data_IF_853053891982
#
_entry.id   IF_853053891982
#
_cell.length_a   1.000
_cell.length_b   1.000
_cell.length_c   1.000
_cell.angle_alpha   90.00
_cell.angle_beta   90.00
_cell.angle_gamma   90.00
#
_symmetry.space_group_name_H-M   'P 1'
#
loop_
_entity.id
_entity.type
_entity.pdbx_description
1 polymer ?
#
# COMPACT_ATOMS: atom_id res chain seq x y z
N UNK A 1 13.98 -4.04 14.64
CA UNK A 1 14.27 -2.75 14.72
C UNK A 1 13.53 -1.77 14.66
N UNK A 2 12.45 -1.71 13.52
CA UNK A 2 11.44 -0.36 13.72
C UNK A 2 10.21 -0.78 14.58
N UNK A 3 9.79 -1.74 14.68
CA UNK A 3 9.01 -2.56 16.03
C UNK A 3 9.28 -2.51 17.36
N UNK A 4 10.48 -2.55 17.43
CA UNK A 4 11.17 -2.93 18.61
C UNK A 4 11.12 -1.28 19.07
N UNK A 5 11.73 -0.18 18.76
CA UNK A 5 11.88 1.32 18.67
C UNK A 5 10.99 2.32 18.07
N UNK A 6 10.02 2.18 17.82
CA UNK A 6 9.10 2.65 16.61
C UNK A 6 9.35 4.31 16.45
N UNK A 7 9.76 5.12 17.77
CA UNK A 7 10.05 6.39 17.66
C UNK A 7 11.42 6.36 17.09
N UNK A 8 12.73 5.76 17.08
CA UNK A 8 13.84 5.75 16.51
C UNK A 8 14.03 5.28 15.14
N UNK A 9 13.20 4.74 14.83
CA UNK A 9 13.71 3.83 13.32
C UNK A 9 12.70 4.35 13.01
N UNK A 10 11.13 4.82 12.81
CA UNK A 10 10.10 5.03 11.89
C UNK A 10 10.42 5.54 10.34
N UNK A 11 11.25 6.91 10.91
CA UNK A 11 11.69 8.11 9.77
C UNK A 11 12.79 6.83 8.87
N UNK A 12 13.82 6.86 9.34
CA UNK A 12 14.44 5.97 8.87
C UNK A 12 13.72 4.65 7.77
N UNK A 13 12.96 3.81 8.67
CA UNK A 13 12.28 2.54 7.90
C UNK A 13 11.44 3.29 6.52
N UNK A 14 10.95 4.19 6.96
CA UNK A 14 9.77 4.74 5.79
C UNK A 14 10.61 5.45 4.77
N UNK A 15 11.84 6.27 4.92
CA UNK A 15 12.77 6.64 4.00
C UNK A 15 12.94 5.13 2.48
N UNK A 16 13.74 4.22 3.55
CA UNK A 16 14.06 3.15 2.97
C UNK A 16 13.03 1.94 2.45
N UNK A 17 11.82 2.24 2.67
CA UNK A 17 10.77 1.55 2.01
C UNK A 17 10.08 2.17 0.95
N UNK A 18 10.13 3.61 1.25
CA UNK A 18 9.87 4.25 -0.04
C UNK A 18 10.90 4.40 -1.60
N UNK A 19 11.96 4.47 -0.41
CA UNK A 19 13.04 4.52 -2.11
C UNK A 19 13.67 3.14 -2.73
N UNK A 20 13.62 2.18 -1.84
CA UNK A 20 12.93 0.63 -2.52
C UNK A 20 11.73 0.41 -3.47
N UNK A 21 10.37 1.29 -3.12
CA UNK A 21 9.33 1.20 -4.46
C UNK A 21 9.09 2.29 -5.17
N UNK A 22 10.20 3.19 -4.66
CA UNK A 22 10.48 4.29 -5.66
C UNK A 22 11.07 3.26 -7.08
N UNK A 23 12.41 2.73 -6.50
CA UNK A 23 13.55 2.55 -7.33
C UNK A 23 12.34 1.42 -8.70
N UNK A 24 11.90 0.69 -7.80
CA UNK A 24 10.78 -0.79 -8.19
C UNK A 24 10.52 0.03 -9.52
N UNK A 25 9.20 1.02 -9.10
CA UNK A 25 8.54 1.16 -9.81
C UNK A 25 9.03 2.62 -10.94
N UNK A 26 10.44 2.68 -11.32
CA UNK A 26 11.10 3.28 -11.85
C UNK A 26 11.77 2.56 -13.31
N UNK A 27 11.78 1.13 -12.58
CA UNK A 27 12.31 0.40 -13.33
C UNK A 27 11.81 0.44 -14.70
N UNK A 28 12.53 0.31 -15.77
CA UNK A 28 12.31 -0.12 -17.32
C UNK A 28 10.97 -1.25 -17.55
N UNK A 29 9.99 -1.20 -18.03
CA UNK A 29 9.21 -2.01 -18.85
C UNK A 29 10.16 -3.57 -19.71
N UNK A 30 9.70 -4.76 -18.31
CA UNK A 30 10.39 -5.59 -18.93
C UNK A 30 10.35 -6.04 -20.53
N UNK A 31 11.33 -6.43 -20.93
CA UNK A 31 10.76 -6.63 -22.48
C UNK A 31 9.80 -7.77 -22.67
N UNK A 32 9.57 -8.70 -22.24
CA UNK A 32 8.24 -9.35 -22.19
C UNK A 32 6.93 -8.74 -22.30
N UNK A 33 6.78 -7.48 -21.50
CA UNK A 33 6.23 -6.98 -21.36
C UNK A 33 5.21 -5.98 -22.60
N UNK A 34 7.11 -5.70 -23.13
CA UNK A 34 6.59 -4.69 -24.28
C UNK A 34 6.63 -5.21 -25.55
N UNK A 35 6.22 -6.53 -25.95
CA UNK A 35 5.76 -7.66 -27.28
C UNK A 35 4.05 -7.82 -26.75
N UNK A 36 3.87 -7.84 -25.54
CA UNK A 36 2.36 -7.87 -25.74
C UNK A 36 1.41 -6.72 -25.82
N UNK A 37 0.55 -7.30 -26.53
CA UNK A 37 -0.74 -6.60 -26.80
C UNK A 37 -1.47 -5.72 -25.86
N UNK A 38 -1.45 -6.29 -24.45
CA UNK A 38 -1.78 -5.88 -23.56
C UNK A 38 -1.30 -6.17 -22.48
N UNK A 39 -0.13 -5.06 -21.63
CA UNK A 39 0.71 -4.90 -21.12
C UNK A 39 0.64 -4.76 -19.46
N UNK A 40 0.42 -5.58 -18.87
CA UNK A 40 -0.30 -5.18 -17.22
C UNK A 40 0.89 -5.09 -16.35
N UNK A 41 1.49 -4.58 -15.42
CA UNK A 41 2.61 -4.41 -14.48
C UNK A 41 1.77 -3.97 -13.13
N UNK A 42 1.94 -5.14 -11.74
CA UNK A 42 1.23 -5.39 -10.87
C UNK A 42 2.47 -5.16 -9.69
N UNK A 43 2.06 -4.19 -8.97
CA UNK A 43 2.85 -3.84 -8.01
C UNK A 43 2.66 -4.57 -6.33
N UNK A 44 3.38 -4.55 -5.74
CA UNK A 44 2.70 -4.79 -4.19
C UNK A 44 3.18 -3.45 -3.66
N UNK A 45 1.85 -2.74 -2.87
CA UNK A 45 2.08 -1.95 -2.75
C UNK A 45 1.93 -0.35 -3.79
N UNK A 46 2.65 0.57 -2.88
CA UNK A 46 2.55 1.68 -3.74
C UNK A 46 3.20 2.99 -3.28
N UNK A 47 4.18 3.32 -3.65
CA UNK A 47 4.84 4.78 -3.08
C UNK A 47 3.62 5.68 -2.19
N UNK A 48 2.65 5.96 -3.12
CA UNK A 48 1.64 6.46 -1.87
C UNK A 48 0.98 5.93 -0.65
N UNK A 49 1.60 4.65 -0.64
CA UNK A 49 0.64 3.82 0.37
C UNK A 49 2.11 4.43 1.62
N UNK A 50 2.95 3.90 1.24
CA UNK A 50 4.19 4.49 2.15
C UNK A 50 3.65 5.50 2.85
N UNK A 51 3.34 6.25 2.45
CA UNK A 51 2.61 8.23 2.74
C UNK A 51 2.00 7.78 3.44
N UNK A 52 0.82 7.67 2.62
CA UNK A 52 -0.87 7.82 2.97
C UNK A 52 -1.52 6.80 4.22
N UNK A 53 -0.89 5.20 4.50
CA UNK A 53 -1.15 4.86 5.19
C UNK A 53 0.00 4.74 6.44
N UNK A 54 0.85 4.39 5.93
CA UNK A 54 2.02 4.02 6.97
C UNK A 54 2.95 4.84 7.38
N UNK A 55 3.40 6.30 6.92
CA UNK A 55 4.33 7.71 7.20
C UNK A 55 2.87 8.13 8.21
N UNK A 56 1.56 8.19 7.50
CA UNK A 56 0.63 9.05 7.98
C UNK A 56 0.42 8.22 9.63
N UNK A 57 0.46 6.96 9.55
CA UNK A 57 -0.19 6.25 10.76
C UNK A 57 0.71 6.51 11.92
N UNK A 58 2.32 6.04 11.22
CA UNK A 58 3.58 6.73 12.11
C UNK A 58 3.49 8.18 12.73
N UNK A 59 3.32 9.14 11.96
CA UNK A 59 3.17 10.46 12.52
C UNK A 59 2.04 10.38 13.62
N UNK A 60 0.35 10.08 13.14
CA UNK A 60 -0.42 10.29 13.98
C UNK A 60 -0.45 9.37 15.63
N UNK A 61 0.60 8.33 15.51
CA UNK A 61 0.71 7.33 16.64
C UNK A 61 1.80 7.90 17.60
N UNK A 62 2.42 9.02 16.90
CA UNK A 62 3.61 9.60 17.74
C UNK A 62 4.81 8.89 17.55
N UNK A 63 5.08 8.21 16.65
CA UNK A 63 6.69 7.41 16.06
C UNK A 63 7.53 8.15 14.93
N UNK A 64 7.01 9.38 14.42
CA UNK A 64 7.17 10.08 13.72
C UNK A 64 7.55 11.50 14.39
N UNK A 65 8.20 12.37 14.73
CA UNK A 65 8.20 13.95 14.98
C UNK A 65 7.89 14.80 14.25
N UNK A 66 7.09 15.59 14.05
CA UNK A 66 7.09 17.40 13.55
C UNK A 66 7.94 17.07 12.52
N UNK A 67 9.36 17.32 13.07
CA UNK A 67 10.03 17.68 11.88
C UNK A 67 10.33 16.42 10.91
N UNK A 68 10.62 15.17 11.51
CA UNK A 68 11.01 13.82 10.86
C UNK A 68 9.29 13.73 9.04
N UNK A 69 7.90 14.46 10.05
CA UNK A 69 6.71 13.72 9.14
C UNK A 69 6.93 15.25 8.39
N UNK A 70 7.68 16.54 8.35
CA UNK A 70 7.82 17.27 7.28
C UNK A 70 8.74 17.32 6.24
N UNK A 71 9.94 16.69 6.87
CA UNK A 71 10.83 16.40 5.69
C UNK A 71 10.38 14.93 5.07
N UNK A 72 9.75 14.10 5.60
CA UNK A 72 9.47 12.78 5.01
C UNK A 72 8.24 13.01 3.59
N UNK A 73 7.88 14.53 4.33
CA UNK A 73 6.67 14.19 3.43
C UNK A 73 7.09 16.03 2.42
N UNK A 74 8.22 16.37 2.40
CA UNK A 74 8.75 17.36 1.59
C UNK A 74 9.48 16.63 0.44
N UNK A 75 10.37 15.95 0.94
CA UNK A 75 11.12 14.85 -0.17
C UNK A 75 10.21 13.42 -1.05
N UNK A 76 9.20 13.47 0.15
CA UNK A 76 8.37 12.69 -0.86
C UNK A 76 7.23 13.09 -1.78
N UNK A 77 6.87 14.45 -1.92
CA UNK A 77 6.31 15.50 -2.33
C UNK A 77 7.08 15.85 -3.83
N UNK A 78 8.53 16.07 -3.59
CA UNK A 78 9.84 16.37 -4.63
C UNK A 78 10.11 15.39 -5.66
N UNK A 79 9.93 13.94 -5.15
CA UNK A 79 10.45 12.70 -5.70
C UNK A 79 9.16 12.46 -6.64
N UNK A 80 7.81 12.52 -6.09
CA UNK A 80 6.97 11.94 -6.96
C UNK A 80 6.64 12.99 -8.09
N UNK A 81 6.95 14.47 -7.61
CA UNK A 81 6.92 15.11 -8.32
C UNK A 81 7.56 15.44 -9.74
N UNK A 82 9.09 14.81 -9.84
CA UNK A 82 10.07 14.93 -10.64
C UNK A 82 9.58 13.33 -11.60
N UNK A 83 8.83 12.72 -11.24
CA UNK A 83 9.02 11.54 -11.72
C UNK A 83 7.44 10.93 -12.37
N UNK A 84 6.27 12.05 -11.94
CA UNK A 84 5.11 11.81 -11.94
C UNK A 84 4.83 10.94 -13.39
N UNK A 85 5.38 10.83 -14.53
CA UNK A 85 4.90 10.67 -15.87
C UNK A 85 5.12 8.95 -15.72
N UNK A 86 6.02 8.46 -14.67
CA UNK A 86 6.92 7.18 -14.46
C UNK A 86 5.59 6.59 -13.64
N UNK A 87 5.46 7.28 -12.84
CA UNK A 87 4.66 6.17 -11.39
C UNK A 87 3.36 6.62 -11.18
N UNK A 88 2.83 6.89 -12.81
CA UNK A 88 0.80 6.99 -12.69
C UNK A 88 0.78 5.19 -12.66
N UNK A 89 -0.73 5.36 -11.93
CA UNK A 89 -1.18 4.24 -11.40
C UNK A 89 -2.35 4.51 -12.08
N UNK A 90 -2.66 3.34 -12.86
CA UNK A 90 -4.25 2.85 -13.26
C UNK A 90 -5.38 2.94 -12.76
N UNK A 91 -4.75 2.14 -11.68
CA UNK A 91 -6.11 1.20 -10.49
C UNK A 91 -5.40 0.59 -9.08
N UNK A 92 -6.09 0.48 -8.64
CA UNK A 92 -5.62 -0.09 -6.90
C UNK A 92 -6.58 -1.66 -7.01
N UNK A 93 -5.97 -2.05 -6.65
CA UNK A 93 -6.82 -3.42 -5.77
C UNK A 93 -6.59 -3.36 -4.69
N UNK A 94 -7.65 -3.06 -3.57
CA UNK A 94 -7.56 -3.46 -1.75
C UNK A 94 -8.36 -4.67 -1.39
N UNK A 95 -7.05 -4.96 -1.27
CA UNK A 95 -7.92 -6.35 -0.60
C UNK A 95 -8.13 -6.35 0.84
N UNK A 96 -9.38 -6.08 0.78
CA UNK A 96 -9.97 -5.86 2.41
C UNK A 96 -10.53 -7.29 3.13
N UNK A 97 -9.61 -7.06 4.23
CA UNK A 97 -9.84 -8.02 5.48
C UNK A 97 -10.14 -7.39 6.92
N UNK A 98 -10.63 -7.50 7.70
CA UNK A 98 -10.91 -7.16 9.13
C UNK A 98 -9.66 -7.14 9.85
N UNK A 99 -9.35 -6.40 11.03
CA UNK A 99 -8.24 -6.51 11.73
C UNK A 99 -7.92 -7.48 12.37
N UNK A 100 -9.25 -8.60 12.78
CA UNK A 100 -9.24 -9.59 13.47
C UNK A 100 -8.56 -10.94 12.50
N UNK A 101 -8.73 -10.84 11.30
CA UNK A 101 -8.52 -11.86 9.56
C UNK A 101 -7.23 -11.66 9.86
N UNK A 102 -6.63 -10.30 9.66
CA UNK A 102 -5.55 -9.90 9.66
C UNK A 102 -4.55 -10.32 10.46
N UNK A 103 -4.76 -10.48 12.08
CA UNK A 103 -4.00 -10.66 13.12
C UNK A 103 -3.60 -12.49 12.77
N UNK A 104 -4.99 -12.86 12.56
CA UNK A 104 -4.90 -14.32 12.56
C UNK A 104 -3.73 -14.68 12.01
N UNK A 105 -3.73 -13.95 10.86
CA UNK A 105 -3.10 -14.63 9.24
C UNK A 105 -1.33 -14.41 9.56
N UNK A 106 -1.20 -12.91 10.52
CA UNK A 106 0.13 -12.57 10.87
C UNK A 106 0.66 -13.68 12.06
N UNK A 107 -0.17 -13.80 13.10
CA UNK A 107 0.35 -14.99 13.87
C UNK A 107 0.75 -16.56 13.35
N UNK A 108 -0.33 -16.91 12.30
CA UNK A 108 0.18 -17.66 11.25
C UNK A 108 1.31 -17.88 10.25
N UNK A 109 1.62 -16.47 10.03
CA UNK A 109 2.57 -16.58 9.08
C UNK A 109 3.94 -16.26 9.83
N UNK A 110 3.54 -16.01 11.15
CA UNK A 110 5.15 -16.65 12.34
C UNK A 110 6.40 -15.81 11.75
N UNK A 111 6.16 -14.42 11.33
CA UNK A 111 7.42 -13.90 11.47
C UNK A 111 7.77 -13.33 12.45
N UNK A 112 9.39 -13.44 13.43
CA UNK A 112 9.71 -13.11 13.91
C UNK A 112 9.84 -11.53 14.13
N UNK A 113 9.55 -10.39 13.70
CA UNK A 113 10.04 -9.26 13.18
C UNK A 113 8.16 -8.20 14.11
N UNK A 114 6.84 -9.40 13.56
CA UNK A 114 5.86 -8.92 13.73
C UNK A 114 5.13 -9.45 14.90
N UNK A 115 5.82 -10.34 15.36
CA UNK A 115 5.50 -11.04 16.95
C UNK A 115 5.01 -9.93 18.01
N UNK A 116 5.06 -8.82 17.70
CA UNK A 116 4.89 -7.58 18.65
C UNK A 116 3.84 -6.55 18.30
N UNK A 117 2.88 -7.15 17.06
CA UNK A 117 2.35 -6.15 16.40
C UNK A 117 0.49 -6.61 17.24
N UNK A 118 0.46 -5.31 17.78
CA UNK A 118 -0.99 -5.65 18.72
C UNK A 118 -2.38 -5.15 17.74
N UNK A 119 -3.17 -5.87 18.16
CA UNK A 119 -4.65 -5.46 17.41
C UNK A 119 -4.98 -4.22 16.86
N UNK A 120 -4.70 -3.02 18.44
CA UNK A 120 -4.85 -2.01 17.78
C UNK A 120 -4.07 -1.47 16.68
N UNK A 121 -2.51 -1.66 16.52
CA UNK A 121 -2.02 -1.32 15.35
C UNK A 121 -2.31 -1.41 14.15
N UNK A 122 -3.12 -2.91 13.87
CA UNK A 122 -3.44 -3.43 12.64
C UNK A 122 -5.13 -2.66 12.35
N UNK A 123 -6.16 -2.20 13.77
CA UNK A 123 -7.22 -0.93 13.53
C UNK A 123 -6.51 0.07 12.97
N UNK A 124 -5.90 0.25 13.37
CA UNK A 124 -5.07 2.03 12.60
C UNK A 124 -5.06 1.82 11.13
N UNK A 125 -4.22 1.15 10.72
CA UNK A 125 -3.59 0.65 9.35
C UNK A 125 -5.02 0.40 9.00
N UNK A 126 -5.81 -0.30 9.36
CA UNK A 126 -7.48 -0.73 8.29
C UNK A 126 -7.92 0.90 8.16
N UNK A 127 -8.26 1.66 9.76
CA UNK A 127 -8.64 2.81 9.13
C UNK A 127 -8.40 3.61 8.24
N UNK A 128 -6.60 4.00 8.26
CA UNK A 128 -6.04 4.61 7.24
C UNK A 128 -6.60 4.25 5.53
N UNK A 129 -6.40 2.65 5.31
CA UNK A 129 -6.45 2.11 4.31
C UNK A 129 -8.75 2.40 3.83
N UNK A 130 -9.62 2.73 4.72
CA UNK A 130 -10.72 2.76 4.61
C UNK A 130 -11.15 4.14 4.44
N UNK A 131 -10.59 4.80 5.00
CA UNK A 131 -10.21 6.83 4.65
C UNK A 131 -9.78 6.99 3.65
N UNK A 132 -8.78 6.03 3.15
CA UNK A 132 -8.54 6.72 1.43
C UNK A 132 -8.89 5.91 0.37
N UNK A 133 -9.32 4.42 0.74
CA UNK A 133 -10.21 4.03 -0.35
C UNK A 133 -11.41 3.84 -0.53
N UNK A 134 -12.51 3.62 0.80
CA UNK A 134 -13.68 3.58 0.66
C UNK A 134 -14.51 5.15 1.03
N UNK A 135 -13.87 5.65 2.29
CA UNK A 135 -14.51 6.94 2.37
C UNK A 135 -14.29 8.54 1.99
N UNK A 136 -13.06 8.11 1.30
CA UNK A 136 -12.24 8.93 0.91
C UNK A 136 -12.12 10.98 1.20
N UNK A 137 -11.72 10.09 2.51
CA UNK A 137 -11.50 11.27 3.76
C UNK A 137 -10.02 11.38 3.41
N UNK A 138 -9.28 10.43 3.15
CA UNK A 138 -8.20 11.24 3.50
C UNK A 138 -7.65 12.35 2.44
N UNK A 139 -7.02 13.17 2.94
CA UNK A 139 -6.44 14.64 2.05
C UNK A 139 -5.47 14.62 1.30
N UNK A 140 -5.51 14.05 -0.33
CA UNK A 140 -4.32 13.62 -1.03
C UNK A 140 -3.24 14.83 -1.58
N UNK A 141 -2.32 15.00 -2.07
CA UNK A 141 -1.54 15.60 -2.49
C UNK A 141 -1.41 15.81 -3.98
N UNK A 142 -2.11 14.82 -4.94
CA UNK A 142 -1.50 14.37 -5.90
C UNK A 142 -3.03 14.33 -6.49
N UNK A 143 -3.44 14.69 -7.62
CA UNK A 143 -4.56 15.27 -8.49
C UNK A 143 -4.66 13.82 -8.73
N UNK A 144 -3.61 13.44 -9.69
CA UNK A 144 -3.97 12.56 -10.11
C UNK A 144 -4.49 10.75 -9.53
N UNK A 145 -3.95 10.72 -8.40
CA UNK A 145 -4.68 9.78 -7.40
C UNK A 145 -6.32 9.59 -7.18
N UNK A 146 -7.09 11.04 -7.53
CA UNK A 146 -8.40 11.47 -6.99
C UNK A 146 -9.40 11.02 -7.78
N UNK A 147 -8.57 10.54 -8.99
CA UNK A 147 -9.59 9.35 -9.99
C UNK A 147 -9.20 8.35 -10.46
N UNK A 148 -8.18 7.87 -9.87
CA UNK A 148 -7.84 6.64 -9.83
C UNK A 148 -8.50 5.34 -9.38
N UNK A 149 -9.55 4.35 -10.56
CA UNK A 149 -10.55 3.72 -9.50
C UNK A 149 -9.84 2.51 -9.09
N UNK A 150 -10.99 2.22 -8.22
CA UNK A 150 -10.35 1.19 -7.30
C UNK A 150 -11.04 0.30 -7.22
N UNK A 151 -10.38 -1.34 -6.79
CA UNK A 151 -11.19 -2.94 -6.93
C UNK A 151 -10.92 -2.93 -5.60
N UNK A 152 -12.30 -2.96 -4.92
CA UNK A 152 -12.34 -3.87 -3.57
C UNK A 152 -12.93 -5.32 -3.40
N UNK A 153 -11.47 -5.94 -3.12
CA UNK A 153 -11.89 -7.08 -3.03
C UNK A 153 -11.98 -7.71 -1.71
N UNK A 154 -12.98 -8.36 -0.87
CA UNK A 154 -13.17 -8.94 0.39
C UNK A 154 -12.86 -10.25 0.42
N UNK A 155 -11.56 -10.46 1.28
CA UNK A 155 -10.32 -11.43 1.23
C UNK A 155 -11.03 -11.99 2.77
N UNK A 156 -11.76 -11.75 3.59
CA UNK A 156 -12.29 -12.10 4.98
C UNK A 156 -12.26 -13.50 5.31
N UNK A 157 -12.68 -14.42 4.12
CA UNK A 157 -12.99 -15.45 3.97
C UNK A 157 -11.29 -15.87 3.28
N UNK A 158 -10.49 -17.32 4.22
CA UNK A 158 -9.87 -17.76 3.54
C UNK A 158 -9.88 -18.15 1.76
N UNK A 159 -9.34 -17.45 0.79
CA UNK A 159 -9.52 -18.26 -0.59
C UNK A 159 -7.95 -19.06 -1.20
N UNK A 160 -7.14 -19.32 -0.17
CA UNK A 160 -6.14 -19.51 -0.34
C UNK A 160 -6.09 -21.33 -0.88
N UNK A 161 -6.80 -22.37 -0.34
CA UNK A 161 -7.10 -23.57 -0.43
C UNK A 161 -8.25 -23.54 -1.06
N UNK A 162 -8.90 -22.19 -1.85
CA UNK A 162 -10.37 -22.37 -2.40
C UNK A 162 -10.47 -21.99 -3.68
N UNK A 163 -10.15 -23.21 -4.19
CA UNK A 163 -10.26 -22.64 -5.85
C UNK A 163 -11.56 -22.38 -6.75
N UNK A 164 -12.98 -22.18 -6.24
CA UNK A 164 -14.08 -21.47 -6.73
C UNK A 164 -13.67 -20.32 -6.16
N UNK A 165 -13.31 -19.89 -5.20
CA UNK A 165 -12.95 -18.20 -4.54
C UNK A 165 -11.63 -17.75 -5.14
N UNK A 166 -10.93 -18.49 -5.68
CA UNK A 166 -9.78 -17.90 -6.50
C UNK A 166 -10.73 -17.71 -7.71
N UNK A 167 -11.16 -18.22 -8.47
CA UNK A 167 -11.51 -18.11 -9.84
C UNK A 167 -12.66 -16.98 -9.95
N UNK A 168 -13.66 -16.93 -8.67
CA UNK A 168 -14.02 -15.49 -8.66
C UNK A 168 -13.45 -14.55 -8.60
N UNK A 169 -12.50 -13.88 -7.33
CA UNK A 169 -11.65 -12.83 -7.22
C UNK A 169 -11.12 -12.54 -8.45
N UNK A 170 -10.28 -13.58 -9.20
CA UNK A 170 -9.44 -13.64 -10.97
C UNK A 170 -10.34 -13.11 -11.73
N UNK A 171 -12.15 -13.35 -11.75
CA UNK A 171 -12.83 -12.85 -12.36
C UNK A 171 -13.13 -11.39 -12.43
N UNK A 172 -13.46 -10.28 -10.81
CA UNK A 172 -13.69 -9.45 -10.74
C UNK A 172 -11.89 -8.62 -11.39
N UNK A 173 -11.11 -9.05 -10.65
CA UNK A 173 -9.72 -8.40 -11.44
C UNK A 173 -9.38 -8.40 -12.66
N UNK A 174 -9.94 -9.49 -13.50
CA UNK A 174 -10.00 -9.25 -14.76
C UNK A 174 -11.11 -8.57 -15.45
N UNK A 175 -12.26 -8.40 -14.90
CA UNK A 175 -13.53 -6.99 -15.28
C UNK A 175 -12.72 -5.88 -15.15
N UNK A 176 -12.34 -5.84 -13.44
CA UNK A 176 -11.61 -3.94 -13.54
C UNK A 176 -10.45 -4.26 -14.79
N UNK A 177 -9.34 -4.87 -14.86
CA UNK A 177 -8.25 -4.08 -15.86
C UNK A 177 -8.81 -4.40 -17.52
N UNK A 178 -10.44 -4.70 -17.34
CA UNK A 178 -10.28 -4.92 -18.85
C UNK A 178 -11.43 -3.41 -19.34
N UNK A 179 -11.77 -2.72 -17.63
CA UNK A 179 -12.77 -1.46 -17.73
C UNK A 179 -11.36 -0.19 -17.50
N UNK A 180 -10.14 -0.55 -17.47
CA UNK A 180 -9.01 0.45 -16.95
C UNK A 180 -8.82 0.96 -18.65
#
# INVERSE_FOLDING_TARGET
MMYQEPARWSYTFQTLSFMSRLKVQLEPTPGRLLQADTSVRVFERSVYSDRYIFAKNLFENGSLSDVEWHIYQDWHSFLLQEFEDRLLLHGFIYLQASPQVCMERLCQRGREEEKGIELAYLKQLHGQHEDWFINKTTKLHFEALRHVPVLVLNISEDFSENAAKQEELMGQVNTFMRNL
#
